data_IF_903827197978
#
_entry.id   IF_903827197978
#
_cell.length_a   1.000
_cell.length_b   1.000
_cell.length_c   1.000
_cell.angle_alpha   90.00
_cell.angle_beta   90.00
_cell.angle_gamma   90.00
#
_symmetry.space_group_name_H-M   'P 1'
#
loop_
_entity.id
_entity.type
_entity.pdbx_description
1 polymer ?
#
# COMPACT_ATOMS: atom_id res chain seq x y z
N UNK A 1 -25.06 9.11 -6.05
CA UNK A 1 -25.04 9.12 -7.66
C UNK A 1 -25.62 7.83 -7.75
N UNK A 2 -26.13 7.91 -9.30
CA UNK A 2 -26.51 6.67 -9.93
C UNK A 2 -25.54 5.87 -10.13
N UNK A 3 -25.33 4.33 -9.56
CA UNK A 3 -24.83 3.27 -10.22
C UNK A 3 -24.39 3.43 -11.57
N UNK A 4 -22.68 3.01 -11.75
CA UNK A 4 -22.34 3.28 -12.86
C UNK A 4 -23.19 1.97 -14.12
N UNK A 5 -23.21 0.81 -13.33
CA UNK A 5 -23.89 -0.62 -13.97
C UNK A 5 -24.78 -0.97 -12.97
N UNK A 6 -25.91 -1.49 -14.14
CA UNK A 6 -27.20 -2.23 -13.66
C UNK A 6 -27.31 -3.50 -13.54
N UNK A 7 -27.94 -4.03 -12.58
CA UNK A 7 -28.26 -5.69 -12.25
C UNK A 7 -28.82 -6.17 -13.51
N UNK A 8 -27.69 -6.51 -14.24
CA UNK A 8 -28.36 -7.83 -15.52
C UNK A 8 -27.28 -7.27 -16.53
N UNK A 9 -26.99 -5.94 -16.34
CA UNK A 9 -26.74 -5.19 -17.88
C UNK A 9 -24.97 -6.38 -18.21
N UNK A 10 -25.05 -6.64 -19.32
CA UNK A 10 -23.84 -7.14 -20.21
C UNK A 10 -22.86 -6.03 -20.68
N UNK A 11 -21.92 -6.46 -19.98
CA UNK A 11 -20.70 -5.65 -20.29
C UNK A 11 -19.74 -6.38 -21.68
N UNK A 12 -18.96 -5.85 -22.28
CA UNK A 12 -18.41 -6.52 -23.70
C UNK A 12 -17.44 -6.45 -22.93
N UNK A 13 -15.84 -7.14 -22.70
CA UNK A 13 -14.57 -7.40 -22.96
C UNK A 13 -13.61 -7.84 -24.01
N UNK A 14 -12.61 -7.39 -23.86
CA UNK A 14 -11.64 -7.96 -24.79
C UNK A 14 -11.03 -9.63 -25.03
N UNK A 15 -11.58 -10.19 -23.69
CA UNK A 15 -11.41 -11.51 -23.84
C UNK A 15 -13.28 -12.48 -23.63
N UNK A 16 -14.30 -11.43 -23.27
CA UNK A 16 -15.68 -11.75 -23.16
C UNK A 16 -16.56 -10.80 -22.78
N UNK A 17 -17.58 -11.94 -21.76
CA UNK A 17 -18.74 -10.94 -22.03
C UNK A 17 -19.14 -10.79 -20.24
N UNK A 18 -19.66 -10.30 -19.40
CA UNK A 18 -19.72 -10.25 -18.28
C UNK A 18 -20.80 -9.64 -18.13
N UNK A 19 -22.17 -10.20 -17.28
CA UNK A 19 -23.10 -10.05 -17.04
C UNK A 19 -23.11 -9.15 -14.98
N UNK A 20 -23.36 -8.30 -14.85
CA UNK A 20 -23.12 -7.91 -13.67
C UNK A 20 -24.54 -8.82 -12.73
N UNK A 21 -24.13 -8.96 -11.75
CA UNK A 21 -24.96 -9.71 -10.68
C UNK A 21 -25.39 -9.16 -9.23
N UNK A 22 -24.46 -8.38 -8.99
CA UNK A 22 -24.46 -7.67 -7.74
C UNK A 22 -23.52 -6.23 -7.80
N UNK A 23 -23.82 -5.42 -7.25
CA UNK A 23 -23.34 -4.04 -6.90
C UNK A 23 -22.47 -4.24 -5.29
N UNK A 24 -21.60 -3.81 -4.97
CA UNK A 24 -20.74 -4.09 -4.10
C UNK A 24 -20.73 -3.29 -2.99
N UNK A 25 -20.19 -2.07 -4.07
CA UNK A 25 -19.56 -0.57 -3.72
C UNK A 25 -19.74 0.20 -4.81
N UNK A 26 -19.77 1.60 -4.72
CA UNK A 26 -20.32 2.44 -5.77
C UNK A 26 -18.90 2.34 -7.15
N UNK A 27 -17.97 2.07 -6.92
CA UNK A 27 -16.92 1.34 -7.74
C UNK A 27 -16.97 0.01 -8.16
N UNK A 28 -17.41 -0.93 -7.46
CA UNK A 28 -16.98 -2.31 -7.45
C UNK A 28 -17.83 -3.08 -7.86
N UNK A 29 -18.42 -4.27 -8.96
CA UNK A 29 -19.38 -5.40 -9.01
C UNK A 29 -19.17 -6.36 -8.80
N UNK A 30 -19.96 -7.41 -8.67
CA UNK A 30 -19.22 -9.05 -9.39
C UNK A 30 -20.78 -9.16 -10.34
N UNK A 31 -19.91 -9.81 -11.50
CA UNK A 31 -20.18 -10.46 -12.43
C UNK A 31 -20.01 -11.69 -12.68
N UNK A 32 -20.69 -12.27 -13.63
CA UNK A 32 -20.63 -14.01 -14.23
C UNK A 32 -19.94 -13.56 -15.46
N UNK A 33 -18.88 -14.09 -15.97
CA UNK A 33 -18.41 -14.36 -17.53
C UNK A 33 -19.48 -15.45 -18.15
N UNK A 34 -19.09 -15.93 -19.53
CA UNK A 34 -19.78 -16.95 -19.99
C UNK A 34 -19.71 -18.30 -19.89
N UNK A 35 -18.92 -18.53 -18.86
CA UNK A 35 -18.53 -19.50 -18.09
C UNK A 35 -18.94 -19.87 -16.94
N UNK A 36 -19.80 -18.97 -16.40
CA UNK A 36 -20.77 -19.03 -15.21
C UNK A 36 -19.90 -18.64 -13.90
N UNK A 37 -18.48 -18.23 -14.12
CA UNK A 37 -17.41 -17.71 -13.14
C UNK A 37 -17.48 -16.53 -12.61
N UNK A 38 -17.32 -16.15 -11.18
CA UNK A 38 -17.47 -15.12 -10.88
C UNK A 38 -15.93 -14.18 -11.26
N UNK A 39 -16.39 -13.02 -11.48
CA UNK A 39 -15.38 -12.31 -11.62
C UNK A 39 -16.13 -10.46 -10.70
N UNK A 40 -14.67 -10.23 -10.47
CA UNK A 40 -14.97 -8.58 -10.04
C UNK A 40 -14.64 -7.11 -11.32
N UNK A 41 -15.93 -6.88 -11.63
CA UNK A 41 -15.27 -6.12 -12.29
C UNK A 41 -15.67 -4.06 -11.54
N UNK A 42 -14.44 -2.97 -12.02
CA UNK A 42 -13.84 -2.17 -11.23
C UNK A 42 -14.14 -1.41 -12.38
N UNK A 43 -14.92 0.04 -11.77
CA UNK A 43 -15.26 1.25 -12.69
C UNK A 43 -15.52 2.45 -11.95
N UNK A 44 -15.06 3.80 -12.49
CA UNK A 44 -15.04 5.05 -11.69
C UNK A 44 -14.95 5.90 -13.16
N UNK A 45 -16.10 7.07 -12.82
CA UNK A 45 -16.25 8.15 -14.02
C UNK A 45 -15.68 9.00 -13.16
N UNK A 46 -14.76 10.18 -14.13
CA UNK A 46 -14.00 11.31 -13.83
C UNK A 46 -12.71 11.12 -12.70
N UNK A 47 -12.30 10.00 -12.67
CA UNK A 47 -11.02 9.80 -11.87
C UNK A 47 -10.25 8.37 -12.20
N UNK A 48 -9.06 8.85 -12.01
CA UNK A 48 -8.45 7.99 -13.01
C UNK A 48 -7.32 6.77 -11.82
N UNK A 49 -8.27 6.36 -11.30
CA UNK A 49 -8.04 5.29 -10.29
C UNK A 49 -8.19 3.92 -10.47
N UNK A 50 -8.91 3.65 -11.45
CA UNK A 50 -9.24 2.16 -12.21
C UNK A 50 -7.99 2.51 -13.27
N UNK A 51 -7.91 3.22 -13.72
CA UNK A 51 -6.58 3.24 -14.87
C UNK A 51 -5.21 3.21 -14.48
N UNK A 52 -5.22 3.69 -12.92
CA UNK A 52 -3.94 3.49 -12.50
C UNK A 52 -3.51 2.09 -12.30
N UNK A 53 -4.55 1.69 -11.78
CA UNK A 53 -4.95 -0.33 -11.05
C UNK A 53 -4.50 -1.01 -12.31
N UNK A 54 -5.25 -0.62 -13.29
CA UNK A 54 -4.75 -0.80 -14.54
C UNK A 54 -3.73 -1.76 -15.15
N UNK A 55 -2.69 -0.30 -14.40
CA UNK A 55 -1.57 0.18 -15.77
C UNK A 55 -0.37 -0.69 -14.87
N UNK A 56 -0.84 -0.62 -12.97
CA UNK A 56 0.16 -1.43 -12.14
C UNK A 56 0.23 -2.82 -12.56
N UNK A 57 -1.05 -3.66 -13.00
CA UNK A 57 -1.78 -4.49 -13.05
C UNK A 57 -0.64 -5.12 -14.15
N UNK A 58 -0.70 -4.63 -15.18
CA UNK A 58 -0.41 -5.34 -16.82
C UNK A 58 1.12 -5.28 -16.40
N UNK A 59 1.27 -4.20 -16.12
CA UNK A 59 3.54 -4.15 -15.92
C UNK A 59 3.66 -4.99 -14.95
N UNK A 60 3.31 -5.97 -13.77
CA UNK A 60 3.77 -6.33 -12.40
C UNK A 60 3.08 -7.57 -12.78
N UNK A 61 2.30 -8.04 -13.15
CA UNK A 61 1.32 -9.25 -12.52
C UNK A 61 2.13 -10.64 -13.19
N UNK A 62 2.54 -9.97 -14.41
CA UNK A 62 3.32 -11.19 -15.10
C UNK A 62 5.21 -11.94 -14.17
N UNK A 63 5.13 -10.96 -13.66
CA UNK A 63 6.37 -10.88 -13.01
C UNK A 63 6.45 -11.33 -11.14
N UNK A 64 4.77 -10.91 -10.56
CA UNK A 64 4.60 -11.42 -9.41
C UNK A 64 2.76 -11.88 -9.36
N UNK A 65 2.88 -13.29 -9.45
CA UNK A 65 1.62 -14.01 -9.18
C UNK A 65 1.01 -13.30 -7.69
N UNK A 66 1.20 -12.84 -6.98
CA UNK A 66 0.53 -12.88 -5.82
C UNK A 66 -0.33 -11.37 -6.03
N UNK A 67 -0.35 -10.59 -6.91
CA UNK A 67 -1.36 -10.11 -7.33
C UNK A 67 -2.71 -10.25 -7.61
N UNK A 68 -4.04 -9.56 -7.17
CA UNK A 68 -5.16 -10.25 -7.95
C UNK A 68 -4.90 -9.73 -9.31
N UNK A 69 -5.15 -11.21 -10.33
CA UNK A 69 -4.77 -11.02 -11.84
C UNK A 69 -5.99 -9.62 -12.31
N UNK A 70 -5.28 -9.13 -13.46
CA UNK A 70 -6.25 -8.60 -14.12
C UNK A 70 -6.82 -9.54 -15.29
N UNK A 71 -7.78 -9.88 -15.51
CA UNK A 71 -8.06 -10.83 -16.73
C UNK A 71 -8.90 -10.50 -17.54
N UNK A 72 -9.35 -9.20 -17.76
CA UNK A 72 -9.61 -8.48 -19.02
C UNK A 72 -9.72 -7.03 -18.30
N UNK A 73 -10.13 -6.29 -19.92
CA UNK A 73 -10.88 -4.90 -19.79
C UNK A 73 -11.84 -5.03 -20.70
N UNK A 74 -13.15 -3.74 -19.88
CA UNK A 74 -14.01 -3.65 -21.06
C UNK A 74 -13.96 -2.58 -21.75
N UNK A 75 -14.18 -3.07 -23.21
CA UNK A 75 -14.61 -2.21 -24.80
C UNK A 75 -15.83 -1.65 -24.55
N UNK A 76 -16.86 -2.17 -24.35
CA UNK A 76 -17.95 -1.69 -24.46
C UNK A 76 -18.55 -1.60 -23.12
N UNK A 77 -19.98 -0.18 -22.15
CA UNK A 77 -18.88 1.15 -22.72
C UNK A 77 -17.55 0.89 -22.46
N UNK A 78 -17.07 1.73 -23.46
CA UNK A 78 -15.46 2.41 -23.81
C UNK A 78 -15.25 3.24 -22.14
N UNK A 79 -15.77 4.10 -22.04
CA UNK A 79 -15.81 5.38 -20.99
C UNK A 79 -16.89 4.69 -20.04
N UNK A 80 -16.53 4.74 -18.63
CA UNK A 80 -15.07 5.03 -17.83
C UNK A 80 -14.32 3.96 -18.29
N UNK A 81 -13.08 4.05 -18.14
CA UNK A 81 -12.37 2.62 -17.90
C UNK A 81 -12.77 1.71 -16.92
N UNK A 82 -12.82 0.68 -17.38
CA UNK A 82 -13.48 -0.84 -16.55
C UNK A 82 -12.38 -1.68 -16.60
N UNK A 83 -12.39 -2.63 -15.60
CA UNK A 83 -11.42 -3.35 -15.42
C UNK A 83 -12.30 -4.57 -14.93
N UNK A 84 -12.09 -5.92 -15.54
CA UNK A 84 -12.36 -6.84 -14.68
C UNK A 84 -10.86 -7.54 -14.30
N UNK A 85 -11.02 -8.02 -12.66
CA UNK A 85 -10.38 -8.49 -12.22
C UNK A 85 -11.30 -10.19 -11.70
N UNK A 86 -9.72 -11.15 -11.41
CA UNK A 86 -9.57 -12.27 -10.46
C UNK A 86 -10.77 -12.35 -9.61
N UNK A 87 -12.25 -13.14 -9.28
CA UNK A 87 -12.94 -12.87 -7.90
C UNK A 87 -11.87 -14.38 -7.40
N UNK A 88 -11.89 -13.61 -6.06
CA UNK A 88 -11.02 -14.61 -4.89
C UNK A 88 -12.37 -15.03 -3.65
N UNK A 89 -12.56 -15.93 -3.39
CA UNK A 89 -13.63 -16.56 -2.61
C UNK A 89 -13.52 -15.65 -0.60
N UNK A 90 -12.10 -15.72 -0.52
CA UNK A 90 -12.08 -15.35 1.11
C UNK A 90 -11.07 -15.09 1.36
N UNK A 91 -11.00 -13.99 2.30
CA UNK A 91 -10.13 -12.94 2.60
C UNK A 91 -9.06 -13.81 3.71
N UNK A 92 -7.85 -13.63 3.69
CA UNK A 92 -7.14 -14.18 5.00
C UNK A 92 -7.33 -14.04 6.85
N UNK A 93 -8.21 -13.02 6.88
CA UNK A 93 -8.16 -12.26 7.87
C UNK A 93 -9.54 -13.56 8.27
N UNK A 94 -10.32 -13.55 7.38
CA UNK A 94 -11.83 -14.67 7.76
C UNK A 94 -11.27 -16.16 7.94
N UNK A 95 -9.92 -16.64 7.14
CA UNK A 95 -9.50 -17.73 7.09
C UNK A 95 -8.71 -17.99 8.44
N UNK A 96 -8.01 -17.47 8.79
CA UNK A 96 -7.50 -17.03 9.68
C UNK A 96 -8.28 -17.22 11.02
N UNK A 97 -9.61 -16.73 11.51
CA UNK A 97 -10.70 -16.97 12.21
C UNK A 97 -10.84 -18.07 12.30
N UNK A 98 -10.98 -18.83 11.52
CA UNK A 98 -12.19 -19.80 10.98
C UNK A 98 -10.94 -21.29 11.25
N UNK A 99 -9.62 -20.91 10.84
CA UNK A 99 -8.41 -21.94 11.24
C UNK A 99 -7.57 -21.04 11.56
N UNK A 100 -6.90 -21.26 12.53
CA UNK A 100 -5.55 -21.00 12.73
C UNK A 100 -4.29 -21.74 12.16
N UNK A 101 -3.70 -20.55 11.38
CA UNK A 101 -2.71 -21.06 10.85
C UNK A 101 -1.50 -21.53 11.81
N UNK A 102 -1.03 -22.69 11.11
CA UNK A 102 0.32 -23.43 11.57
C UNK A 102 1.85 -22.72 10.99
N UNK A 103 2.71 -22.87 12.12
CA UNK A 103 4.06 -22.10 11.53
C UNK A 103 4.47 -22.20 9.86
N UNK A 104 4.15 -23.46 9.40
CA UNK A 104 4.56 -23.79 7.97
C UNK A 104 3.48 -22.53 6.99
N UNK A 105 2.12 -22.89 7.52
CA UNK A 105 1.24 -21.90 6.59
C UNK A 105 2.05 -20.25 6.66
N UNK A 106 1.67 -19.87 8.30
CA UNK A 106 2.13 -18.37 8.38
C UNK A 106 3.59 -18.11 7.70
N UNK A 107 4.60 -19.05 7.30
CA UNK A 107 5.81 -18.21 6.99
C UNK A 107 5.56 -18.67 5.49
N UNK A 108 4.58 -19.35 5.09
CA UNK A 108 4.87 -19.57 3.26
C UNK A 108 3.50 -18.10 3.04
N UNK A 109 2.46 -17.35 3.71
CA UNK A 109 1.81 -16.63 3.47
C UNK A 109 2.85 -15.05 3.58
N UNK A 110 3.23 -15.31 4.69
CA UNK A 110 4.28 -14.12 4.83
C UNK A 110 5.82 -13.91 3.88
N UNK A 111 5.93 -14.89 3.58
CA UNK A 111 6.62 -15.06 2.28
C UNK A 111 5.94 -14.43 0.78
N UNK A 112 4.68 -14.73 0.73
CA UNK A 112 4.01 -14.29 -0.88
C UNK A 112 3.78 -12.85 -0.18
N UNK A 113 3.25 -12.34 0.90
CA UNK A 113 3.01 -10.70 1.04
C UNK A 113 4.34 -10.41 1.05
N UNK A 114 5.70 -11.04 1.17
CA UNK A 114 7.15 -9.75 1.26
C UNK A 114 7.36 -10.22 -0.40
N UNK A 115 7.05 -11.28 -0.97
CA UNK A 115 6.86 -11.37 -2.63
C UNK A 115 6.51 -9.85 -3.42
N UNK A 116 5.00 -9.73 -3.21
CA UNK A 116 4.26 -8.97 -3.50
C UNK A 116 4.43 -7.40 -3.22
N UNK A 117 5.10 -7.62 -2.12
CA UNK A 117 4.87 -6.23 -1.44
C UNK A 117 6.58 -5.11 -1.79
N UNK A 118 7.49 -6.44 -2.63
CA UNK A 118 8.29 -5.76 -3.20
C UNK A 118 8.35 -4.93 -4.46
N UNK A 119 7.08 -5.42 -5.23
CA UNK A 119 6.50 -5.01 -6.65
C UNK A 119 6.20 -3.34 -6.19
N UNK A 120 5.44 -3.26 -5.25
CA UNK A 120 5.52 -2.03 -4.77
C UNK A 120 6.62 -0.92 -4.62
N UNK A 121 7.28 -1.66 -3.90
CA UNK A 121 9.15 -0.89 -3.76
C UNK A 121 9.47 -0.21 -4.70
N UNK A 122 9.43 -1.58 -6.29
CA UNK A 122 9.75 -1.42 -7.60
C UNK A 122 8.63 -0.02 -8.22
N UNK A 123 7.62 -0.37 -7.67
CA UNK A 123 6.40 0.80 -8.50
C UNK A 123 6.73 2.26 -7.49
N UNK A 124 7.34 2.25 -6.32
CA UNK A 124 7.54 3.22 -6.12
C UNK A 124 8.88 3.69 -6.60
N UNK A 125 10.17 3.14 -6.88
CA UNK A 125 11.42 3.73 -7.29
C UNK A 125 10.62 4.02 -9.14
N UNK A 126 9.75 3.32 -9.34
CA UNK A 126 9.97 4.27 -11.04
C UNK A 126 8.33 5.23 -11.13
N UNK A 127 7.63 5.74 -10.36
CA UNK A 127 6.88 6.49 -9.99
C UNK A 127 7.94 7.95 -9.76
N UNK A 128 8.83 7.89 -8.53
CA UNK A 128 9.58 8.88 -8.46
C UNK A 128 11.11 8.81 -8.93
N UNK A 129 11.24 8.12 -9.37
CA UNK A 129 12.68 7.78 -10.32
C UNK A 129 14.06 7.02 -9.11
N UNK A 130 14.53 6.35 -10.07
CA UNK A 130 15.78 5.96 -9.27
C UNK A 130 15.85 5.18 -7.64
N UNK A 131 14.74 3.73 -7.51
CA UNK A 131 15.21 3.74 -6.56
C UNK A 131 14.96 4.19 -5.26
N UNK A 132 13.73 5.10 -5.55
CA UNK A 132 13.46 6.00 -4.63
C UNK A 132 13.06 5.71 -3.40
N UNK A 133 13.83 6.10 -2.37
CA UNK A 133 13.46 5.48 -0.57
C UNK A 133 13.88 7.03 0.20
N UNK A 134 12.18 7.27 0.58
CA UNK A 134 12.63 8.51 1.61
C UNK A 134 14.01 8.47 2.81
N UNK A 135 14.21 7.43 3.29
CA UNK A 135 15.09 7.08 3.89
C UNK A 135 16.70 6.40 3.26
N UNK A 136 16.77 6.24 2.02
CA UNK A 136 17.93 5.92 1.57
C UNK A 136 19.12 6.99 1.61
N UNK A 137 20.43 6.77 2.26
CA UNK A 137 21.24 7.70 1.86
C UNK A 137 21.83 8.17 0.88
N UNK A 138 22.14 9.41 0.12
CA UNK A 138 22.08 9.54 -0.96
C UNK A 138 23.88 9.53 -1.20
N UNK A 139 24.39 9.52 -0.18
CA UNK A 139 26.03 9.41 -0.15
C UNK A 139 27.09 8.73 0.26
N UNK A 140 26.20 7.51 0.65
CA UNK A 140 26.68 6.37 1.37
C UNK A 140 26.01 4.75 0.60
N UNK A 141 27.02 4.04 0.25
CA UNK A 141 26.69 2.42 -0.14
C UNK A 141 25.88 2.02 0.83
N UNK A 142 25.01 0.88 0.17
CA UNK A 142 24.17 0.35 1.19
C UNK A 142 25.05 -1.06 1.90
N UNK A 143 26.09 -1.06 1.14
CA UNK A 143 27.36 -2.54 1.76
C UNK A 143 28.37 -1.06 2.99
N UNK A 144 28.29 0.20 3.03
CA UNK A 144 28.89 0.51 4.21
C UNK A 144 28.62 0.36 5.77
N UNK A 145 29.67 0.29 6.51
CA UNK A 145 29.02 0.46 7.97
C UNK A 145 28.34 1.33 9.04
N UNK A 146 28.14 2.55 8.20
CA UNK A 146 27.59 3.38 8.34
C UNK A 146 26.24 3.65 7.94
N UNK A 147 26.04 3.17 6.70
CA UNK A 147 24.56 2.90 5.92
C UNK A 147 23.38 2.86 7.13
N UNK A 148 23.68 2.32 7.71
CA UNK A 148 22.53 1.79 8.67
C UNK A 148 22.26 3.09 9.57
N UNK A 149 22.74 3.87 10.34
CA UNK A 149 23.12 5.11 10.86
C UNK A 149 22.63 6.04 9.83
N UNK A 150 22.83 6.21 8.76
CA UNK A 150 22.50 7.22 8.14
C UNK A 150 21.32 7.30 7.47
N UNK A 151 20.55 6.27 7.26
CA UNK A 151 19.14 5.51 7.57
C UNK A 151 18.12 5.94 8.24
N UNK A 152 19.12 5.77 9.81
CA UNK A 152 18.55 6.65 10.87
C UNK A 152 18.69 7.74 11.45
N UNK A 153 19.40 8.84 10.77
CA UNK A 153 19.38 10.26 10.69
C UNK A 153 18.35 11.03 9.49
N UNK A 154 18.58 10.09 8.46
CA UNK A 154 17.08 10.66 7.73
C UNK A 154 15.80 10.25 8.42
N UNK A 155 15.44 9.16 9.02
CA UNK A 155 14.01 8.53 9.47
C UNK A 155 13.67 9.73 10.96
N UNK A 156 14.61 9.98 11.40
CA UNK A 156 14.94 11.23 12.38
C UNK A 156 14.77 12.72 11.96
N UNK A 157 15.19 12.93 10.77
CA UNK A 157 15.02 14.23 10.12
C UNK A 157 13.47 13.98 9.72
N UNK A 158 12.50 13.07 9.41
CA UNK A 158 11.43 13.36 9.55
C UNK A 158 10.36 12.92 9.79
N UNK A 159 10.52 12.06 11.14
CA UNK A 159 9.85 11.36 12.46
C UNK A 159 10.25 12.40 13.59
N UNK A 160 11.63 12.71 14.07
CA UNK A 160 11.79 13.06 14.83
C UNK A 160 10.97 14.53 14.97
N UNK A 161 11.00 15.20 16.63
CA UNK A 161 12.49 14.75 17.54
C UNK A 161 11.87 13.14 18.30
N UNK A 162 13.01 13.18 18.95
CA UNK A 162 12.52 11.84 20.27
C UNK A 162 12.20 12.45 21.62
N UNK A 163 10.97 12.05 22.09
CA UNK A 163 10.54 12.28 23.32
C UNK A 163 11.31 12.09 24.55
N UNK A 164 11.31 12.52 25.40
CA UNK A 164 12.16 12.56 26.96
C UNK A 164 11.82 11.08 27.68
N UNK A 165 10.21 10.37 27.01
CA UNK A 165 9.40 9.42 27.67
C UNK A 165 10.48 8.05 27.15
N UNK A 166 11.58 8.20 26.31
CA UNK A 166 12.45 7.00 25.61
C UNK A 166 13.24 6.81 26.97
N UNK A 167 13.64 7.59 27.98
CA UNK A 167 14.44 7.54 28.72
C UNK A 167 14.28 6.21 30.40
N UNK A 168 12.29 5.74 30.01
CA UNK A 168 12.02 4.91 31.03
C UNK A 168 11.86 3.12 30.12
N UNK A 169 12.69 3.35 28.47
CA UNK A 169 12.59 2.18 27.98
C UNK A 169 14.09 2.11 27.09
N UNK A 170 14.42 2.74 26.84
CA UNK A 170 15.85 2.59 26.30
C UNK A 170 16.75 2.43 27.06
N UNK A 171 18.15 1.82 26.65
CA UNK A 171 19.76 1.69 27.49
C UNK A 171 20.24 3.04 27.70
N UNK A 172 20.93 3.39 28.82
CA UNK A 172 21.72 4.98 28.92
C UNK A 172 22.38 4.83 27.56
N UNK A 173 23.62 3.78 26.93
CA UNK A 173 23.95 4.34 25.85
C UNK A 173 22.85 4.41 24.28
N UNK A 174 21.93 3.80 24.52
CA UNK A 174 20.84 3.81 23.65
C UNK A 174 20.07 5.84 23.95
N UNK A 175 20.27 6.10 25.12
CA UNK A 175 19.67 7.92 25.37
C UNK A 175 20.74 8.45 24.55
N UNK A 176 21.92 8.31 25.53
CA UNK A 176 23.27 8.74 24.88
C UNK A 176 23.54 9.24 23.65
N UNK A 177 23.37 7.92 22.51
CA UNK A 177 22.85 8.19 21.05
C UNK A 177 22.10 8.96 20.64
N UNK A 178 20.71 8.74 21.21
CA UNK A 178 19.98 9.70 21.10
C UNK A 178 20.09 11.20 21.20
N UNK A 179 20.42 11.36 22.42
CA UNK A 179 21.57 12.78 22.40
C UNK A 179 22.07 13.59 21.63
N UNK A 180 23.26 12.29 20.82
CA UNK A 180 24.22 12.97 19.95
C UNK A 180 23.52 13.38 18.86
N UNK A 181 22.62 12.21 18.04
CA UNK A 181 21.62 12.28 17.61
C UNK A 181 20.53 13.67 16.84
N UNK A 182 20.61 14.10 18.48
CA UNK A 182 19.57 15.20 18.46
C UNK A 182 20.07 17.02 18.27
N UNK A 183 21.33 16.70 18.86
CA UNK A 183 22.60 18.06 18.79
C UNK A 183 23.51 17.72 17.53
N UNK A 184 23.33 16.77 16.65
CA UNK A 184 24.37 16.70 15.46
C UNK A 184 22.84 17.43 14.82
N UNK A 185 22.15 17.03 14.47
CA UNK A 185 20.60 17.31 13.68
C UNK A 185 19.66 18.16 14.83
N UNK A 186 19.69 19.57 14.37
CA UNK A 186 18.90 20.70 15.20
C UNK A 186 17.64 20.93 14.63
N UNK A 187 16.57 20.86 15.43
CA UNK A 187 15.07 20.88 14.91
C UNK A 187 14.91 21.70 14.08
N UNK A 188 15.50 22.83 13.65
CA UNK A 188 15.77 23.47 12.24
C UNK A 188 16.18 22.98 11.38
N UNK A 189 17.19 22.13 11.01
CA UNK A 189 17.27 21.54 10.17
C UNK A 189 16.65 20.04 9.98
N UNK A 190 15.81 19.87 10.57
CA UNK A 190 14.37 18.78 10.54
C UNK A 190 13.90 18.99 9.29
N UNK A 191 13.48 17.99 8.42
CA UNK A 191 12.34 18.16 7.12
C UNK A 191 11.13 16.91 7.72
N UNK A 192 10.24 17.62 8.42
CA UNK A 192 9.00 16.76 9.05
C UNK A 192 8.27 16.08 7.92
N UNK A 193 7.88 15.06 7.50
CA UNK A 193 7.28 14.32 6.80
C UNK A 193 5.86 14.55 6.26
N UNK A 194 5.29 15.82 7.31
CA UNK A 194 4.25 16.41 6.88
C UNK A 194 3.94 17.83 6.05
N UNK A 195 5.56 17.94 5.87
CA UNK A 195 5.96 18.77 4.77
C UNK A 195 6.49 18.28 3.22
N UNK A 196 6.36 17.15 2.85
CA UNK A 196 6.61 16.27 1.96
C UNK A 196 5.99 17.07 1.06
N UNK A 197 6.19 17.12 -0.24
CA UNK A 197 4.98 17.85 -1.08
C UNK A 197 3.95 16.56 -1.73
N UNK A 198 2.59 16.93 -1.48
CA UNK A 198 1.48 16.67 -2.25
C UNK A 198 1.74 15.85 -3.35
N UNK A 199 2.97 16.41 -4.47
CA UNK A 199 3.05 15.49 -5.81
C UNK A 199 3.28 14.19 -5.36
N UNK A 200 4.20 13.96 -4.32
CA UNK A 200 4.84 12.96 -3.34
C UNK A 200 4.05 11.99 -2.50
N UNK A 201 3.36 12.65 -1.82
CA UNK A 201 2.57 11.63 -0.82
C UNK A 201 1.14 12.66 -0.94
N UNK A 202 -0.02 11.91 -1.40
CA UNK A 202 -1.89 12.60 -0.96
C UNK A 202 -1.99 12.93 0.82
N UNK A 203 -2.28 14.18 0.82
CA UNK A 203 -2.86 14.74 1.86
C UNK A 203 -3.20 13.22 3.12
N UNK A 204 -4.00 12.72 2.60
CA UNK A 204 -4.39 11.60 3.56
C UNK A 204 -3.70 10.37 4.06
N UNK A 205 -2.68 10.40 2.86
CA UNK A 205 -1.68 9.11 3.08
C UNK A 205 -1.06 10.03 4.14
N UNK A 206 -0.85 11.01 3.96
CA UNK A 206 0.70 11.79 4.58
C UNK A 206 -0.05 11.70 6.43
N UNK A 207 -1.12 12.13 6.70
CA UNK A 207 -1.77 11.98 7.86
C UNK A 207 -1.57 9.92 8.36
N UNK A 208 -1.69 9.46 7.57
CA UNK A 208 -1.98 7.83 7.77
C UNK A 208 -0.76 7.47 8.27
N UNK A 209 0.07 7.49 7.38
CA UNK A 209 1.68 7.52 7.42
C UNK A 209 2.42 8.01 8.49
N UNK A 210 2.26 9.47 8.56
CA UNK A 210 2.57 10.09 10.14
C UNK A 210 2.12 9.28 10.86
N UNK A 211 0.66 8.89 11.36
CA UNK A 211 0.03 7.97 12.13
C UNK A 211 0.90 6.66 12.75
N UNK A 212 1.26 5.60 11.71
CA UNK A 212 2.12 4.78 11.79
C UNK A 212 3.64 4.74 11.84
N UNK A 213 4.25 5.68 11.71
CA UNK A 213 5.63 6.18 11.93
C UNK A 213 6.05 6.60 12.56
N UNK A 214 5.39 6.54 13.46
CA UNK A 214 5.85 7.42 14.94
C UNK A 214 6.86 6.68 15.42
N UNK A 215 7.84 7.15 15.68
CA UNK A 215 9.12 6.55 16.56
C UNK A 215 9.09 6.29 18.01
N UNK A 216 8.58 6.60 18.85
CA UNK A 216 7.62 5.59 19.79
C UNK A 216 6.37 4.95 19.67
N UNK A 217 6.86 3.35 19.77
CA UNK A 217 5.72 2.13 19.82
C UNK A 217 4.57 2.25 20.47
N UNK A 218 4.51 3.34 21.40
CA UNK A 218 3.79 3.63 22.51
C UNK A 218 2.55 4.31 21.90
N UNK A 219 3.18 5.54 21.17
CA UNK A 219 2.22 6.74 20.47
C UNK A 219 1.04 6.00 19.26
N UNK A 220 1.69 4.88 18.82
CA UNK A 220 1.12 4.68 17.47
C UNK A 220 -0.49 3.96 17.81
N UNK A 221 -1.32 4.50 16.98
CA UNK A 221 -2.76 4.19 17.15
C UNK A 221 -2.69 2.39 17.02
N UNK A 222 -3.66 2.01 17.47
CA UNK A 222 -3.89 0.62 17.71
C UNK A 222 -4.27 0.60 16.11
N UNK A 223 -4.78 -0.90 15.28
CA UNK A 223 -5.50 -0.89 13.71
C UNK A 223 -6.94 -0.97 13.92
N UNK A 224 -7.42 -0.61 15.32
CA UNK A 224 -9.02 -0.02 15.26
C UNK A 224 -9.04 1.40 15.10
N UNK A 225 -7.90 1.94 15.74
CA UNK A 225 -8.25 3.72 15.59
C UNK A 225 -7.49 3.54 14.44
N UNK A 226 -6.93 3.03 13.61
CA UNK A 226 -6.04 3.30 12.56
C UNK A 226 -7.48 3.23 11.28
N UNK A 227 -7.91 2.26 11.48
CA UNK A 227 -9.09 1.50 10.39
C UNK A 227 -10.42 2.58 10.51
N UNK A 228 -10.23 3.19 11.82
CA UNK A 228 -11.64 3.79 12.15
C UNK A 228 -12.72 3.66 12.06
N UNK A 229 -13.50 2.81 13.15
CA UNK A 229 -14.72 1.95 13.13
C UNK A 229 -15.80 1.97 12.02
N UNK A 230 -15.04 0.81 11.14
CA UNK A 230 -17.05 0.26 10.72
C UNK A 230 -17.67 -0.03 11.39
#
# INVERSE_FOLDING_TARGET
>A
MPSLFRLGQVLRGSFGKYAITKEIQDTVWFAKNQAEENVVIKGVQGHPRVENERNVLKRFQDRNPYLRPLIDEIEEPSDPPTIVLKYLEDHLLNASIKKTLNRKELKYVSRRILEALKVLHELIGLIYGGNFNLFRPRNVSPDHEEYGLEVRKRQFRYFGPFQAKYEEIASPETIAAIMCLMEEIPQSQTTPFHRTTEKEVGKNDKEFIGKIMMLDLRDRPTSRELLGDE
#
